data_IF_179472458294
#
_entry.id   IF_179472458294
#
_cell.length_a   1.000
_cell.length_b   1.000
_cell.length_c   1.000
_cell.angle_alpha   90.00
_cell.angle_beta   90.00
_cell.angle_gamma   90.00
#
_symmetry.space_group_name_H-M   'P 1'
#
loop_
_entity.id
_entity.type
_entity.pdbx_description
1 polymer ?
#
# COMPACT_ATOMS: atom_id res chain seq x y z
N UNK A 1 14.23 40.14 31.23
CA UNK A 1 13.73 40.86 32.63
C UNK A 1 13.47 40.06 33.39
N UNK A 2 14.48 39.33 34.82
CA UNK A 2 14.25 38.17 35.41
C UNK A 2 12.84 38.45 35.97
N UNK A 3 11.82 37.72 35.99
CA UNK A 3 10.45 37.53 37.11
C UNK A 3 11.00 36.70 38.26
N UNK A 4 11.27 37.53 39.52
CA UNK A 4 11.24 36.83 40.82
C UNK A 4 10.12 36.92 41.29
N UNK A 5 9.96 35.97 42.06
CA UNK A 5 8.55 36.04 43.39
C UNK A 5 7.26 36.08 42.92
N UNK A 6 6.74 35.14 42.54
CA UNK A 6 5.19 35.31 42.70
C UNK A 6 5.10 34.57 43.96
N UNK A 7 4.80 35.03 44.59
CA UNK A 7 4.17 34.71 46.45
C UNK A 7 2.46 34.43 45.93
N UNK A 8 2.25 32.76 45.87
CA UNK A 8 0.89 32.12 46.23
C UNK A 8 0.71 31.89 47.81
N UNK A 9 -0.41 32.65 48.65
CA UNK A 9 -0.42 32.42 50.02
C UNK A 9 -1.87 31.57 49.73
N UNK A 10 -1.03 30.22 50.08
CA UNK A 10 -1.68 29.38 50.58
C UNK A 10 -2.55 29.20 51.80
N UNK A 11 -3.43 29.44 52.41
CA UNK A 11 -4.46 29.25 53.67
C UNK A 11 -4.38 28.19 53.66
N UNK A 12 -3.92 27.74 55.30
CA UNK A 12 -3.55 26.19 55.53
C UNK A 12 -4.88 25.78 55.64
N UNK A 13 -5.12 23.92 54.92
CA UNK A 13 -5.85 23.31 55.44
C UNK A 13 -5.08 22.40 55.85
N UNK A 14 -5.64 22.16 56.79
CA UNK A 14 -5.16 21.07 58.11
C UNK A 14 -4.64 19.94 57.22
N UNK A 15 -3.07 19.91 57.49
CA UNK A 15 -2.27 18.61 57.56
C UNK A 15 -1.76 18.20 56.60
N UNK A 16 -2.06 18.73 55.42
CA UNK A 16 -1.75 17.98 53.88
C UNK A 16 -0.85 18.74 53.09
N UNK A 17 0.29 18.07 52.87
CA UNK A 17 1.06 18.28 51.79
C UNK A 17 0.51 18.30 50.11
N UNK A 18 0.34 19.63 49.58
CA UNK A 18 -0.28 19.55 47.96
C UNK A 18 0.91 20.04 46.99
N UNK A 19 1.70 18.98 46.18
CA UNK A 19 2.20 18.81 45.41
C UNK A 19 1.19 19.56 44.10
N UNK A 20 1.31 20.99 43.82
CA UNK A 20 0.90 21.10 42.10
C UNK A 20 2.05 21.54 41.42
N UNK A 21 1.50 21.11 40.19
CA UNK A 21 2.05 21.03 38.71
C UNK A 21 2.00 22.45 38.33
N UNK A 22 2.67 23.30 38.00
CA UNK A 22 2.12 24.40 37.14
C UNK A 22 2.00 24.18 35.78
N UNK A 23 1.61 23.81 34.99
CA UNK A 23 1.72 23.61 33.13
C UNK A 23 1.27 25.01 32.51
N UNK A 24 2.31 25.68 31.96
CA UNK A 24 1.91 26.87 31.12
C UNK A 24 1.98 26.43 29.35
N UNK A 25 0.86 26.41 29.23
CA UNK A 25 0.89 26.37 27.45
C UNK A 25 1.25 27.63 26.37
N UNK A 26 1.93 27.71 25.82
CA UNK A 26 2.31 28.69 24.72
C UNK A 26 1.72 27.98 23.81
N UNK A 27 0.50 28.97 23.19
CA UNK A 27 -0.30 28.91 22.43
C UNK A 27 -0.26 29.88 21.04
N UNK A 28 0.78 29.72 19.76
CA UNK A 28 0.59 30.66 18.96
C UNK A 28 -0.68 30.95 18.78
N UNK A 29 -0.33 32.66 18.84
CA UNK A 29 -1.26 33.28 18.50
C UNK A 29 -0.98 34.64 17.33
N UNK A 30 -1.81 35.01 16.41
CA UNK A 30 -1.19 35.93 15.48
C UNK A 30 -1.50 37.45 15.93
N UNK A 31 -1.25 38.46 15.57
CA UNK A 31 -0.99 40.01 15.80
C UNK A 31 -2.26 40.29 16.11
N UNK A 32 -3.20 40.41 16.87
CA UNK A 32 -4.18 41.59 17.37
C UNK A 32 -4.65 40.79 18.46
N UNK A 33 -4.41 41.85 20.15
CA UNK A 33 -5.38 42.10 21.19
C UNK A 33 -4.56 41.43 22.40
N UNK A 34 -4.21 42.19 23.08
CA UNK A 34 -3.30 41.92 24.30
C UNK A 34 -4.40 41.88 25.63
N UNK A 35 -4.62 40.93 26.09
CA UNK A 35 -5.22 40.27 27.64
C UNK A 35 -4.75 39.12 28.03
N UNK A 36 -4.00 38.92 28.65
CA UNK A 36 -3.36 37.93 29.52
C UNK A 36 -4.40 37.58 30.48
N UNK A 37 -5.55 36.53 30.41
CA UNK A 37 -5.81 35.36 31.33
C UNK A 37 -5.02 33.95 31.42
N UNK A 38 -4.78 33.91 32.35
CA UNK A 38 -4.06 32.55 33.13
C UNK A 38 -5.37 31.56 33.44
N UNK A 39 -6.34 30.97 32.21
CA UNK A 39 -6.71 30.05 33.47
C UNK A 39 -5.57 28.75 34.27
N UNK A 40 -5.93 29.30 35.62
CA UNK A 40 -5.93 27.77 36.71
C UNK A 40 -6.88 26.95 36.81
N UNK A 41 -6.82 25.65 36.27
CA UNK A 41 -8.25 24.86 36.64
C UNK A 41 -7.24 24.06 37.92
N UNK A 42 -8.17 24.09 38.45
CA UNK A 42 -7.60 23.29 40.19
C UNK A 42 -8.41 22.19 40.18
N UNK A 43 -7.44 20.68 39.59
CA UNK A 43 -8.04 19.76 39.98
C UNK A 43 -7.92 18.87 41.46
N UNK A 44 -9.38 18.57 41.87
CA UNK A 44 -9.33 17.95 42.99
C UNK A 44 -8.99 16.92 43.00
N UNK A 45 -7.98 15.99 43.50
CA UNK A 45 -7.50 14.39 43.47
C UNK A 45 -8.40 13.44 44.55
N UNK A 46 -9.72 13.33 44.21
CA UNK A 46 -10.30 12.30 44.83
C UNK A 46 -9.85 10.90 44.93
N UNK A 47 -8.97 10.45 46.47
CA UNK A 47 -8.82 9.53 46.53
C UNK A 47 -9.90 8.05 45.87
N UNK A 48 -9.81 7.41 44.73
CA UNK A 48 -10.29 6.08 44.69
C UNK A 48 -10.22 4.93 45.60
N UNK A 49 -12.04 4.80 45.72
CA UNK A 49 -12.25 4.15 46.73
C UNK A 49 -12.27 2.73 45.93
N UNK A 50 -11.77 1.34 46.31
CA UNK A 50 -11.95 -0.39 45.49
C UNK A 50 -13.26 -0.29 45.13
N UNK A 51 -12.97 -0.48 43.56
CA UNK A 51 -14.12 -0.52 42.32
C UNK A 51 -13.44 -1.64 41.34
N UNK A 52 -13.98 -2.43 41.86
CA UNK A 52 -13.80 -4.01 40.93
C UNK A 52 -13.57 -3.61 39.60
N UNK A 53 -12.18 -3.94 39.07
CA UNK A 53 -11.65 -4.24 37.96
C UNK A 53 -12.75 -4.31 36.60
N UNK A 54 -13.29 -3.23 35.98
CA UNK A 54 -14.06 -3.79 34.78
C UNK A 54 -12.67 -3.42 33.76
N UNK A 55 -12.45 -3.95 33.06
CA UNK A 55 -11.99 -4.01 32.04
C UNK A 55 -12.60 -3.35 30.79
N UNK A 56 -12.75 -2.10 30.46
CA UNK A 56 -13.08 -1.73 29.15
C UNK A 56 -12.02 -2.19 28.04
N UNK A 57 -12.44 -2.90 27.62
CA UNK A 57 -12.16 -3.62 25.95
C UNK A 57 -11.84 -2.14 25.27
N UNK A 58 -10.99 -1.35 24.85
CA UNK A 58 -10.91 0.01 24.07
C UNK A 58 -11.30 -1.26 23.11
N UNK A 59 -12.11 -1.15 21.81
CA UNK A 59 -12.49 -1.80 20.66
C UNK A 59 -11.06 -1.44 19.75
N UNK A 60 -10.43 -2.39 19.22
CA UNK A 60 -9.40 -1.48 18.24
C UNK A 60 -9.99 -0.80 17.36
N UNK A 61 -9.16 0.30 17.44
CA UNK A 61 -9.06 1.34 16.16
C UNK A 61 -9.14 0.68 14.63
N UNK A 62 -10.47 0.46 14.14
CA UNK A 62 -10.18 -0.19 12.70
C UNK A 62 -9.24 0.34 12.32
N UNK A 63 -7.81 -0.58 12.10
CA UNK A 63 -7.06 0.16 11.01
C UNK A 63 -7.65 0.45 9.44
N UNK A 64 -6.75 1.30 9.20
CA UNK A 64 -7.07 2.06 7.96
C UNK A 64 -6.84 1.40 6.97
N UNK A 65 -7.87 1.26 5.66
CA UNK A 65 -7.14 0.58 4.46
C UNK A 65 -6.39 1.43 4.05
N UNK A 66 -5.25 0.91 3.23
CA UNK A 66 -4.53 1.60 2.00
C UNK A 66 -4.52 0.98 0.93
N UNK A 67 -3.72 1.78 -0.31
CA UNK A 67 -4.06 1.26 -1.65
C UNK A 67 -2.73 1.04 -2.07
N UNK A 68 -1.84 -0.22 -2.54
CA UNK A 68 -0.65 -0.28 -3.59
C UNK A 68 -1.08 -0.32 -4.64
N UNK A 69 -0.64 0.46 -5.54
CA UNK A 69 -1.18 0.53 -7.34
C UNK A 69 0.57 -0.10 -7.65
N UNK A 70 0.86 -0.94 -8.94
CA UNK A 70 1.98 -1.74 -9.89
C UNK A 70 0.96 -0.89 -11.22
N UNK A 71 1.87 -0.56 -11.95
CA UNK A 71 1.44 -0.15 -13.13
C UNK A 71 2.71 0.41 -14.30
N UNK A 72 2.48 -0.16 -15.17
CA UNK A 72 3.08 0.34 -16.39
C UNK A 72 5.12 -0.71 -16.15
N UNK A 73 5.92 0.25 -15.92
CA UNK A 73 7.58 -0.49 -16.34
C UNK A 73 7.84 -0.67 -15.18
N UNK A 74 7.64 -1.45 -14.00
CA UNK A 74 6.46 -1.34 -12.77
C UNK A 74 7.14 -0.07 -12.39
N UNK A 75 6.00 0.95 -12.16
CA UNK A 75 5.54 2.05 -11.46
C UNK A 75 4.93 1.45 -10.38
N UNK A 76 5.43 1.50 -8.67
CA UNK A 76 4.78 0.93 -7.62
C UNK A 76 4.54 2.38 -6.62
N UNK A 77 3.34 2.39 -6.40
CA UNK A 77 2.85 3.15 -5.14
C UNK A 77 2.74 2.37 -4.31
N UNK A 78 3.11 2.66 -2.80
CA UNK A 78 3.41 1.66 -1.43
C UNK A 78 2.21 1.99 -0.79
N UNK A 79 1.31 1.22 0.22
CA UNK A 79 0.33 0.99 1.01
C UNK A 79 0.73 2.85 2.12
N UNK A 80 1.54 2.86 2.17
CA UNK A 80 1.42 4.34 3.14
C UNK A 80 2.03 5.58 2.36
N UNK A 81 1.89 5.34 0.98
CA UNK A 81 1.89 6.66 -0.30
C UNK A 81 0.25 7.08 0.06
N UNK A 82 -0.10 8.66 0.24
CA UNK A 82 -1.24 9.45 0.14
C UNK A 82 -2.19 9.16 1.60
N UNK A 83 -1.17 8.38 2.31
CA UNK A 83 -1.89 9.11 4.08
C UNK A 83 -2.32 9.71 4.49
N UNK A 84 -2.96 10.86 5.13
CA UNK A 84 -2.89 11.70 5.90
C UNK A 84 -2.11 12.07 6.49
N UNK A 85 -1.89 13.28 6.32
CA UNK A 85 0.16 14.09 7.00
C UNK A 85 1.13 13.46 6.21
N UNK A 86 1.02 13.17 5.01
CA UNK A 86 2.23 12.28 3.96
C UNK A 86 2.75 12.96 3.17
N UNK A 87 3.51 13.68 2.59
CA UNK A 87 4.27 14.52 1.37
C UNK A 87 3.66 14.11 0.58
N UNK A 88 2.84 14.51 -0.71
CA UNK A 88 3.32 14.63 -1.85
C UNK A 88 4.37 15.15 -3.04
N UNK A 89 4.81 14.72 -3.72
CA UNK A 89 4.34 13.16 -4.34
C UNK A 89 4.87 11.89 -3.68
N UNK A 90 4.30 11.00 -3.53
CA UNK A 90 5.14 9.70 -2.66
C UNK A 90 5.83 9.20 -3.31
N UNK A 91 7.03 8.44 -2.91
CA UNK A 91 7.98 7.94 -3.60
C UNK A 91 7.37 6.74 -4.47
N UNK A 92 7.89 6.74 -5.77
CA UNK A 92 7.68 5.43 -6.59
C UNK A 92 8.58 4.46 -6.78
N UNK A 93 8.69 3.21 -6.49
CA UNK A 93 9.83 2.09 -6.25
C UNK A 93 9.36 1.90 -7.88
N UNK A 94 10.54 1.69 -8.74
CA UNK A 94 10.45 1.45 -9.93
C UNK A 94 11.59 0.03 -9.88
N UNK A 95 11.39 -1.28 -10.99
CA UNK A 95 11.70 -2.43 -10.65
C UNK A 95 11.96 -2.66 -12.14
N UNK A 96 13.27 -2.76 -12.38
CA UNK A 96 13.23 -3.25 -13.94
C UNK A 96 13.76 -4.44 -14.33
N UNK A 97 13.95 -5.18 -13.09
CA UNK A 97 14.51 -6.65 -12.99
C UNK A 97 13.56 -7.78 -13.33
N UNK A 98 13.59 -8.30 -14.17
CA UNK A 98 13.13 -9.55 -14.34
C UNK A 98 12.83 -10.76 -13.61
N UNK A 99 12.15 -11.16 -12.88
CA UNK A 99 12.03 -12.31 -11.63
C UNK A 99 10.31 -11.97 -11.05
N UNK A 100 10.48 -12.63 -10.04
CA UNK A 100 9.20 -13.38 -9.54
C UNK A 100 9.58 -12.42 -7.99
N UNK A 101 8.49 -11.61 -7.27
CA UNK A 101 8.63 -10.53 -6.25
C UNK A 101 7.47 -10.88 -5.65
N UNK A 102 7.90 -11.06 -4.07
CA UNK A 102 6.67 -10.38 -3.35
C UNK A 102 5.97 -8.98 -3.58
N UNK A 103 4.46 -9.09 -3.46
CA UNK A 103 4.07 -7.28 -3.60
C UNK A 103 4.15 -7.62 -1.91
N UNK A 104 3.09 -8.25 -1.40
CA UNK A 104 2.95 -8.53 -0.15
C UNK A 104 3.24 -9.96 0.71
N UNK A 105 3.81 -9.74 1.19
CA UNK A 105 4.43 -10.97 2.39
C UNK A 105 4.11 -10.51 4.01
N UNK A 106 3.18 -11.57 4.78
CA UNK A 106 2.90 -11.87 6.11
C UNK A 106 2.98 -13.08 6.23
N UNK A 107 2.33 -13.00 7.57
CA UNK A 107 1.90 -14.50 7.98
C UNK A 107 0.80 -15.08 7.20
N UNK A 108 -0.51 -14.31 6.71
CA UNK A 108 -1.58 -14.64 6.75
C UNK A 108 -1.59 -15.03 4.60
N UNK A 109 -1.19 -13.44 4.31
CA UNK A 109 -1.55 -12.84 2.97
C UNK A 109 -0.37 -12.91 2.52
N UNK A 110 -0.07 -13.53 1.09
CA UNK A 110 1.00 -14.07 0.16
C UNK A 110 0.71 -13.57 -1.35
N UNK A 111 1.13 -12.21 -1.47
CA UNK A 111 1.14 -11.98 -3.02
C UNK A 111 2.03 -11.59 -3.99
N UNK A 112 2.32 -12.42 -5.05
CA UNK A 112 3.45 -12.28 -5.86
C UNK A 112 3.36 -11.66 -7.09
N UNK A 113 4.36 -11.25 -7.54
CA UNK A 113 4.28 -10.56 -8.95
C UNK A 113 4.97 -11.09 -9.92
N UNK A 114 4.93 -11.15 -10.99
CA UNK A 114 6.01 -11.76 -12.36
C UNK A 114 5.93 -10.74 -13.13
N UNK A 115 7.44 -10.35 -13.08
CA UNK A 115 7.92 -9.40 -14.10
C UNK A 115 8.93 -9.67 -15.17
N UNK A 116 8.66 -9.62 -16.05
CA UNK A 116 8.93 -9.92 -17.55
C UNK A 116 9.29 -8.88 -18.56
N UNK A 117 10.20 -8.95 -19.55
CA UNK A 117 9.89 -7.92 -20.58
C UNK A 117 8.83 -8.05 -21.78
N UNK A 118 8.64 -6.73 -22.01
CA UNK A 118 7.33 -6.62 -23.26
C UNK A 118 7.95 -6.16 -24.62
N UNK A 119 7.48 -6.43 -25.37
CA UNK A 119 7.72 -5.99 -26.60
C UNK A 119 7.60 -4.47 -26.83
N UNK A 120 7.03 -3.56 -25.65
CA UNK A 120 7.19 -1.72 -25.75
C UNK A 120 7.71 -1.12 -24.62
N UNK A 121 8.19 -2.28 -23.30
CA UNK A 121 9.13 -1.78 -22.31
C UNK A 121 10.71 -1.10 -22.97
N UNK A 122 11.13 -1.71 -23.93
CA UNK A 122 12.47 -1.53 -24.56
C UNK A 122 13.46 -2.22 -23.72
N UNK A 123 13.28 -3.54 -22.97
CA UNK A 123 13.71 -4.24 -22.51
C UNK A 123 13.38 -3.81 -20.76
N UNK A 124 12.96 -3.26 -20.15
CA UNK A 124 12.31 -2.97 -18.93
C UNK A 124 11.44 -4.07 -18.49
N UNK A 125 11.10 -4.13 -17.20
CA UNK A 125 10.16 -5.42 -17.06
C UNK A 125 8.82 -5.01 -16.11
N UNK A 126 7.73 -5.47 -16.70
CA UNK A 126 6.49 -5.01 -16.73
C UNK A 126 6.10 -6.06 -15.94
N UNK A 127 4.71 -6.45 -15.00
CA UNK A 127 4.27 -7.24 -14.28
C UNK A 127 3.62 -8.19 -15.66
N UNK A 128 3.49 -9.32 -15.94
CA UNK A 128 2.90 -10.16 -16.61
C UNK A 128 1.87 -10.62 -16.09
N UNK A 129 2.08 -11.17 -14.30
CA UNK A 129 1.15 -11.75 -13.59
C UNK A 129 0.88 -11.12 -12.46
N UNK A 130 -0.02 -11.79 -11.44
CA UNK A 130 -0.43 -11.19 -10.37
C UNK A 130 -0.67 -13.23 -9.55
N UNK A 131 -0.05 -13.17 -8.30
CA UNK A 131 -0.54 -14.77 -7.60
C UNK A 131 -0.58 -14.33 -6.17
N UNK A 132 -1.78 -14.78 -5.94
CA UNK A 132 -2.15 -14.59 -4.32
C UNK A 132 -2.68 -16.19 -3.80
N UNK A 133 -2.11 -16.38 -2.81
CA UNK A 133 -2.25 -17.36 -1.54
C UNK A 133 -1.80 -17.20 -0.37
N UNK A 134 -1.55 -18.04 0.71
CA UNK A 134 -1.84 -18.11 1.82
C UNK A 134 -2.92 -18.33 2.69
N UNK A 135 -1.78 -18.65 4.23
CA UNK A 135 -3.16 -19.06 4.72
C UNK A 135 -4.56 -18.92 4.96
N UNK A 136 -5.14 -17.66 4.52
CA UNK A 136 -6.23 -16.97 4.64
C UNK A 136 -7.13 -17.15 3.12
N UNK A 137 -6.53 -17.75 2.67
CA UNK A 137 -6.59 -18.30 1.06
C UNK A 137 -6.61 -19.95 1.85
N UNK A 138 -6.56 -20.73 2.35
CA UNK A 138 -6.36 -22.40 3.01
C UNK A 138 -4.99 -22.43 2.03
N UNK A 139 -4.02 -22.11 1.59
CA UNK A 139 -2.41 -22.29 0.53
C UNK A 139 -3.34 -22.97 -0.65
N UNK A 140 -4.31 -22.10 -1.33
CA UNK A 140 -4.61 -22.29 -2.55
C UNK A 140 -4.15 -21.45 -3.81
N UNK A 141 -4.18 -21.29 -4.79
CA UNK A 141 -3.24 -20.45 -5.36
C UNK A 141 -4.39 -19.54 -6.67
N UNK A 142 -4.64 -18.56 -6.72
CA UNK A 142 -5.13 -17.77 -7.77
C UNK A 142 -4.05 -17.30 -8.19
N UNK A 143 -4.40 -17.30 -9.75
CA UNK A 143 -3.23 -16.37 -10.69
C UNK A 143 -4.10 -15.75 -11.69
N UNK A 144 -3.38 -14.51 -12.02
CA UNK A 144 -4.35 -13.74 -12.80
C UNK A 144 -2.89 -13.33 -13.89
N UNK A 145 -2.67 -13.62 -15.26
CA UNK A 145 -2.04 -13.42 -16.11
C UNK A 145 -2.51 -11.82 -17.20
N UNK A 146 -1.74 -11.41 -18.22
CA UNK A 146 -2.31 -10.48 -18.72
C UNK A 146 -3.52 -11.62 -19.83
N UNK A 147 -4.02 -10.53 -20.93
CA UNK A 147 -4.54 -10.84 -21.80
C UNK A 147 -3.27 -12.40 -23.12
N UNK A 148 -2.45 -11.88 -22.83
CA UNK A 148 -2.02 -13.46 -23.47
C UNK A 148 -2.21 -14.52 -22.84
N UNK A 149 -2.50 -14.55 -21.54
CA UNK A 149 -2.47 -15.71 -20.28
C UNK A 149 -3.74 -15.80 -20.05
N UNK A 150 -3.33 -16.74 -18.68
CA UNK A 150 -5.08 -16.67 -18.34
C UNK A 150 -5.19 -16.35 -17.33
N UNK A 151 -6.66 -16.68 -16.00
CA UNK A 151 -6.90 -16.50 -15.06
C UNK A 151 -6.85 -17.72 -14.72
N UNK A 152 -6.15 -18.39 -13.11
CA UNK A 152 -6.45 -20.14 -13.05
C UNK A 152 -6.75 -20.10 -11.60
N UNK A 153 -7.73 -21.02 -10.69
CA UNK A 153 -7.65 -21.33 -9.54
C UNK A 153 -6.95 -22.77 -9.54
N UNK A 154 -5.94 -22.68 -8.52
CA UNK A 154 -4.92 -24.47 -8.15
C UNK A 154 -4.98 -25.00 -9.66
N UNK A 155 -4.34 -23.86 -10.63
CA UNK A 155 -4.08 -24.17 -12.43
C UNK A 155 -4.93 -25.18 -12.85
N UNK A 156 -6.45 -24.59 -12.40
CA UNK A 156 -7.50 -25.37 -13.84
C UNK A 156 -7.65 -23.63 -13.73
N UNK A 157 -8.30 -23.64 -15.45
CA UNK A 157 -8.92 -22.01 -15.89
C UNK A 157 -10.38 -21.50 -15.13
N UNK A 158 -10.17 -20.64 -15.06
CA UNK A 158 -11.08 -20.09 -14.65
C UNK A 158 -11.45 -18.70 -15.42
N UNK A 159 -12.92 -17.85 -15.18
CA UNK A 159 -12.68 -16.71 -16.15
C UNK A 159 -12.95 -16.88 -17.40
N UNK A 160 -13.20 -17.59 -18.35
CA UNK A 160 -12.89 -17.95 -19.79
C UNK A 160 -13.61 -16.91 -20.97
N UNK A 161 -14.83 -16.25 -20.16
CA UNK A 161 -15.46 -15.59 -20.76
C UNK A 161 -15.61 -14.21 -20.18
N UNK A 162 -16.35 -12.82 -21.30
CA UNK A 162 -16.20 -11.70 -20.83
C UNK A 162 -17.84 -11.56 -21.20
N UNK A 163 -19.08 -11.35 -20.27
CA UNK A 163 -18.52 -11.16 -18.90
C UNK A 163 -18.56 -12.80 -18.20
N UNK A 164 -17.65 -13.11 -17.28
CA UNK A 164 -18.19 -14.17 -16.09
C UNK A 164 -17.43 -14.31 -14.69
N UNK A 165 -18.08 -14.72 -13.88
CA UNK A 165 -18.08 -15.19 -12.27
C UNK A 165 -17.44 -16.22 -12.01
N UNK A 166 -16.85 -16.39 -10.94
CA UNK A 166 -16.05 -17.32 -9.92
C UNK A 166 -16.16 -17.11 -8.70
N UNK A 167 -16.50 -18.29 -8.07
CA UNK A 167 -16.54 -17.93 -6.43
C UNK A 167 -16.04 -19.29 -5.80
N UNK A 168 -15.43 -19.47 -5.00
CA UNK A 168 -14.98 -20.58 -4.03
C UNK A 168 -15.88 -19.62 -2.73
N UNK A 169 -16.69 -20.77 -1.67
CA UNK A 169 -17.14 -20.01 -0.64
C UNK A 169 -16.46 -19.68 0.57
N UNK A 170 -16.54 -18.37 0.80
CA UNK A 170 -15.76 -18.38 2.02
C UNK A 170 -14.12 -17.44 1.59
N UNK A 171 -13.91 -17.75 0.35
CA UNK A 171 -12.08 -18.03 0.26
C UNK A 171 -12.05 -16.83 -1.37
N UNK A 172 -13.05 -16.69 -2.03
CA UNK A 172 -12.85 -15.90 -3.70
C UNK A 172 -14.12 -15.85 -3.85
N UNK A 173 -14.45 -14.71 -4.21
CA UNK A 173 -15.26 -13.98 -5.10
C UNK A 173 -14.42 -12.99 -6.11
N UNK A 174 -14.60 -13.75 -7.81
CA UNK A 174 -13.76 -13.01 -8.60
C UNK A 174 -14.43 -13.10 -9.98
N UNK A 175 -14.27 -11.84 -10.56
CA UNK A 175 -15.44 -11.41 -11.21
C UNK A 175 -15.03 -10.71 -12.37
N UNK A 176 -15.06 -11.32 -13.93
CA UNK A 176 -14.39 -10.73 -14.99
C UNK A 176 -15.33 -9.86 -15.74
N UNK A 177 -14.99 -8.23 -15.95
CA UNK A 177 -15.73 -6.97 -16.48
C UNK A 177 -14.82 -6.54 -17.46
N UNK A 178 -15.38 -5.69 -18.35
CA UNK A 178 -15.25 -4.70 -19.14
C UNK A 178 -15.24 -3.53 -18.58
N UNK A 179 -14.70 -1.82 -19.07
CA UNK A 179 -15.46 -0.63 -19.21
C UNK A 179 -14.52 -0.25 -17.74
N UNK A 180 -14.06 -0.55 -16.54
CA UNK A 180 -13.13 -0.37 -15.80
C UNK A 180 -12.41 0.62 -16.16
N UNK A 181 -12.01 1.62 -15.22
CA UNK A 181 -10.76 2.63 -15.65
C UNK A 181 -9.43 2.07 -14.88
N UNK A 182 -8.81 2.69 -16.16
CA UNK A 182 -6.71 1.95 -16.46
C UNK A 182 -6.39 2.76 -15.15
N UNK A 183 -5.84 1.71 -14.17
CA UNK A 183 -5.09 1.67 -12.80
C UNK A 183 -3.74 2.74 -13.56
N UNK A 184 -3.90 4.08 -13.71
CA UNK A 184 -3.11 4.71 -14.54
C UNK A 184 -2.74 6.42 -13.73
N UNK A 185 -1.63 6.68 -13.23
CA UNK A 185 -1.43 8.16 -12.69
C UNK A 185 -2.30 8.99 -13.04
N UNK A 186 -2.97 9.94 -12.66
CA UNK A 186 -3.55 11.34 -12.66
C UNK A 186 -3.19 12.02 -13.88
N UNK A 187 -4.32 12.09 -15.08
CA UNK A 187 -3.99 12.99 -16.12
C UNK A 187 -3.40 11.67 -17.41
N UNK A 188 -3.44 10.54 -17.29
CA UNK A 188 -3.75 9.34 -18.05
C UNK A 188 -4.98 9.76 -18.96
N UNK A 189 -5.16 9.40 -20.63
CA UNK A 189 -6.41 9.64 -20.66
C UNK A 189 -6.58 7.80 -21.64
N UNK A 190 -7.56 7.54 -20.78
CA UNK A 190 -8.18 5.80 -20.78
C UNK A 190 -8.56 6.35 -22.42
N UNK A 191 -8.08 5.91 -23.67
CA UNK A 191 -8.45 5.27 -24.79
C UNK A 191 -9.29 4.35 -25.22
N UNK A 192 -8.94 3.61 -24.14
CA UNK A 192 -9.87 1.78 -24.82
C UNK A 192 -10.42 1.59 -23.20
N UNK A 193 -11.70 0.91 -23.22
CA UNK A 193 -11.93 -0.15 -22.24
C UNK A 193 -10.82 -1.17 -21.80
N UNK A 194 -11.08 -0.91 -20.47
CA UNK A 194 -9.51 -1.85 -19.91
C UNK A 194 -10.59 -3.12 -19.49
N UNK A 195 -10.74 -4.13 -19.55
CA UNK A 195 -11.19 -6.15 -19.13
C UNK A 195 -10.13 -5.68 -17.91
N UNK A 196 -10.94 -6.25 -16.80
CA UNK A 196 -10.47 -6.74 -15.50
C UNK A 196 -11.13 -7.34 -14.91
N UNK A 197 -10.09 -8.15 -14.07
CA UNK A 197 -10.60 -8.82 -13.27
C UNK A 197 -10.29 -8.28 -11.66
N UNK A 198 -11.80 -8.69 -10.84
CA UNK A 198 -12.51 -8.13 -9.31
C UNK A 198 -12.40 -8.43 -8.82
N UNK A 199 -11.21 -8.98 -7.90
CA UNK A 199 -11.21 -10.25 -6.79
C UNK A 199 -11.43 -9.62 -5.24
N UNK A 200 -12.33 -10.69 -4.58
CA UNK A 200 -12.25 -10.38 -3.13
C UNK A 200 -12.21 -11.54 -2.55
N UNK A 201 -11.57 -10.99 -1.18
CA UNK A 201 -11.00 -12.19 -0.53
C UNK A 201 -11.46 -12.24 0.91
N UNK A 202 -11.17 -13.01 2.03
CA UNK A 202 -11.17 -13.11 3.73
C UNK A 202 -10.03 -11.96 3.75
N UNK A 203 -10.09 -11.28 5.31
CA UNK A 203 -9.23 -10.50 5.41
C UNK A 203 -9.68 -8.82 4.86
N UNK A 204 -10.67 -9.04 4.11
CA UNK A 204 -10.92 -7.49 3.40
C UNK A 204 -9.70 -7.30 2.51
N UNK A 205 -9.25 -8.23 1.93
CA UNK A 205 -8.28 -8.26 1.10
C UNK A 205 -8.89 -8.10 -0.35
N UNK A 206 -8.75 -7.04 -1.24
CA UNK A 206 -9.35 -6.81 -2.52
C UNK A 206 -8.03 -6.32 -3.93
N UNK A 207 -8.49 -7.16 -4.80
CA UNK A 207 -7.42 -6.48 -5.70
C UNK A 207 -8.40 -6.19 -7.21
N UNK A 208 -7.79 -5.06 -7.93
CA UNK A 208 -8.23 -5.18 -9.21
C UNK A 208 -7.33 -5.14 -9.89
N UNK A 209 -7.36 -6.07 -11.09
CA UNK A 209 -6.08 -6.55 -12.04
C UNK A 209 -6.57 -6.27 -13.19
N UNK A 210 -6.35 -5.40 -14.42
CA UNK A 210 -6.27 -4.87 -15.20
C UNK A 210 -5.61 -5.54 -16.07
N UNK A 211 -5.95 -6.21 -17.10
CA UNK A 211 -5.44 -7.18 -18.28
C UNK A 211 -5.02 -6.75 -19.65
N UNK A 212 -3.97 -6.00 -19.56
CA UNK A 212 -3.65 -5.46 -21.07
C UNK A 212 -3.29 -7.27 -22.00
N UNK A 213 -2.98 -6.32 -23.16
CA UNK A 213 -2.45 -7.49 -24.46
C UNK A 213 -1.60 -8.45 -23.68
N UNK A 214 -0.09 -7.65 -22.92
CA UNK A 214 0.75 -8.39 -22.49
C UNK A 214 1.20 -8.31 -20.96
N UNK A 215 0.64 -7.32 -20.34
CA UNK A 215 1.21 -6.89 -18.59
C UNK A 215 -0.46 -6.73 -18.24
N UNK A 216 -0.23 -6.58 -16.96
CA UNK A 216 -1.51 -6.32 -15.85
C UNK A 216 -0.85 -5.34 -15.41
N UNK A 217 -2.14 -4.38 -14.85
CA UNK A 217 -1.81 -3.43 -13.97
C UNK A 217 -2.48 -3.63 -12.59
N UNK A 218 -1.95 -3.81 -11.05
CA UNK A 218 -2.37 -4.15 -10.34
C UNK A 218 -2.65 -3.34 -9.24
N UNK A 219 -3.94 -3.40 -8.63
CA UNK A 219 -4.18 -2.48 -7.45
C UNK A 219 -4.55 -3.25 -6.11
N UNK A 220 -3.85 -3.20 -5.29
CA UNK A 220 -4.25 -3.97 -4.02
C UNK A 220 -4.89 -2.94 -2.82
N UNK A 221 -5.99 -3.16 -2.40
CA UNK A 221 -6.24 -2.95 -1.20
C UNK A 221 -6.74 -3.43 -0.13
N UNK A 222 -6.30 -3.00 1.02
CA UNK A 222 -6.10 -4.34 2.43
C UNK A 222 -6.01 -3.51 3.67
N UNK A 223 -5.92 -3.95 4.67
CA UNK A 223 -5.35 -3.46 6.41
C UNK A 223 -4.29 -3.94 6.50
N UNK A 224 -3.55 -3.01 7.31
CA UNK A 224 -2.40 -3.61 7.93
C UNK A 224 -2.36 -5.23 8.12
N UNK A 225 -1.16 -5.83 8.13
CA UNK A 225 -1.73 -7.27 8.74
C UNK A 225 -0.84 -7.74 10.35
N UNK A 226 -1.70 -8.22 11.06
CA UNK A 226 -1.46 -8.86 11.99
C UNK A 226 0.24 -9.45 12.07
N UNK A 227 0.93 -9.04 12.82
CA UNK A 227 2.34 -9.74 12.92
C UNK A 227 3.67 -8.74 11.36
N UNK A 228 2.96 -7.83 10.93
CA UNK A 228 3.31 -7.08 10.04
C UNK A 228 3.17 -7.65 8.59
N UNK A 229 4.23 -7.26 7.31
CA UNK A 229 4.00 -7.05 6.17
C UNK A 229 5.42 -6.54 5.57
N UNK A 230 5.49 -7.08 4.47
CA UNK A 230 6.32 -6.39 3.88
C UNK A 230 6.76 -6.95 2.14
N UNK A 231 7.31 -6.21 1.07
CA UNK A 231 7.25 -6.71 -0.14
C UNK A 231 7.22 -5.36 -1.24
N UNK A 232 7.09 -5.32 -2.46
CA UNK A 232 7.05 -4.07 -2.72
C UNK A 232 6.20 -2.79 -2.60
N UNK A 233 4.96 -3.56 -2.10
CA UNK A 233 4.24 -2.47 -1.66
C UNK A 233 4.57 -2.03 0.00
N UNK A 234 5.44 -2.21 0.60
CA UNK A 234 5.87 -1.66 1.69
C UNK A 234 5.73 -2.19 2.94
N UNK A 235 5.93 -2.00 3.71
CA UNK A 235 5.55 -2.61 5.44
C UNK A 235 4.35 -1.94 5.67
N UNK A 236 3.83 -1.07 5.25
CA UNK A 236 2.07 -0.44 6.04
C UNK A 236 2.15 -0.17 7.29
N UNK A 237 2.80 0.26 7.44
CA UNK A 237 3.22 0.89 9.58
C UNK A 237 2.88 2.69 9.64
N UNK A 238 2.35 3.07 8.09
CA UNK A 238 2.19 4.64 8.03
C UNK A 238 3.28 5.45 7.76
N UNK A 239 4.34 4.69 7.93
CA UNK A 239 5.76 5.47 7.31
C UNK A 239 6.30 5.61 5.93
N UNK A 240 5.62 6.30 4.87
CA UNK A 240 6.77 6.25 3.89
C UNK A 240 7.58 6.76 3.43
N UNK A 241 8.27 7.42 4.79
CA UNK A 241 9.89 7.93 4.54
C UNK A 241 10.71 5.93 4.59
N UNK A 242 10.02 5.40 5.75
CA UNK A 242 10.79 4.30 5.22
C UNK A 242 10.78 3.04 4.47
N UNK A 243 9.48 3.16 3.44
CA UNK A 243 9.14 2.56 2.40
C UNK A 243 10.07 2.92 0.94
N UNK A 244 11.25 2.95 0.81
CA UNK A 244 12.08 3.45 -0.20
C UNK A 244 12.74 2.17 -0.71
N UNK A 245 13.03 2.17 -1.74
CA UNK A 245 13.54 0.77 -2.48
C UNK A 245 14.59 0.39 -1.99
N UNK A 246 15.55 1.32 -1.66
CA UNK A 246 16.99 0.90 -0.27
C UNK A 246 16.70 0.50 0.84
N UNK A 247 15.78 0.99 1.51
CA UNK A 247 15.28 0.71 2.76
C UNK A 247 14.21 -0.40 2.97
N UNK A 248 13.70 -1.56 1.69
CA UNK A 248 13.09 -2.46 1.36
C UNK A 248 13.79 -3.67 1.29
N UNK A 249 14.79 -3.48 0.17
CA UNK A 249 15.97 -4.27 0.20
C UNK A 249 16.76 -4.69 1.13
N UNK A 250 16.78 -3.48 2.06
CA UNK A 250 17.28 -4.23 3.57
C UNK A 250 16.85 -5.04 4.51
N UNK A 251 15.32 -4.58 4.74
CA UNK A 251 13.96 -5.54 5.64
C UNK A 251 13.81 -7.00 5.26
N UNK A 252 13.90 -6.68 3.97
CA UNK A 252 13.57 -7.98 3.27
C UNK A 252 13.93 -8.57 1.97
N UNK A 253 14.42 -9.98 1.90
CA UNK A 253 14.57 -10.36 0.09
C UNK A 253 13.05 -10.37 -0.47
N UNK A 254 13.47 -9.40 -1.05
CA UNK A 254 12.06 -9.25 -1.97
C UNK A 254 11.68 -10.21 -3.61
N UNK A 255 12.91 -10.59 -3.72
CA UNK A 255 12.99 -11.86 -4.83
C UNK A 255 12.16 -12.95 -4.01
N UNK A 256 11.17 -13.51 -5.22
CA UNK A 256 10.81 -15.32 -4.30
C UNK A 256 11.84 -15.94 -5.42
N UNK A 257 12.15 -16.83 -3.98
CA UNK A 257 12.83 -17.69 -4.55
C UNK A 257 11.96 -19.05 -5.82
N UNK A 258 12.91 -19.71 -7.01
CA UNK A 258 11.80 -20.79 -7.38
C UNK A 258 11.06 -21.66 -6.57
N UNK A 259 11.80 -22.40 -5.38
CA UNK A 259 10.93 -23.32 -4.41
C UNK A 259 9.87 -22.54 -3.91
N UNK A 260 9.58 -21.39 -4.05
CA UNK A 260 8.48 -20.57 -3.45
C UNK A 260 7.40 -19.94 -4.25
N UNK A 261 7.70 -19.86 -5.30
CA UNK A 261 6.83 -19.19 -6.38
C UNK A 261 5.27 -20.16 -6.90
N UNK A 262 4.59 -19.47 -6.93
CA UNK A 262 3.41 -19.86 -7.15
C UNK A 262 3.36 -19.95 -8.34
N UNK A 263 4.00 -19.12 -9.44
CA UNK A 263 4.02 -19.78 -11.15
C UNK A 263 4.21 -20.59 -10.94
N UNK A 264 3.48 -22.03 -12.34
CA UNK A 264 4.03 -22.81 -12.44
C UNK A 264 5.09 -23.20 -13.20
N UNK A 265 5.66 -21.88 -14.27
CA UNK A 265 6.78 -22.31 -14.96
C UNK A 265 7.78 -21.22 -14.26
N UNK A 266 8.74 -21.80 -14.53
CA UNK A 266 9.99 -20.20 -14.30
C UNK A 266 9.85 -19.02 -15.05
N UNK A 267 10.21 -17.87 -14.33
CA UNK A 267 10.26 -16.74 -14.98
C UNK A 267 11.28 -16.69 -16.43
N UNK A 268 10.69 -16.08 -17.51
CA UNK A 268 11.34 -15.99 -18.62
C UNK A 268 13.11 -15.69 -18.70
N UNK A 269 13.72 -15.92 -19.14
CA UNK A 269 15.35 -15.54 -18.82
C UNK A 269 14.96 -13.94 -19.52
N UNK A 270 15.60 -13.16 -18.81
CA UNK A 270 16.07 -11.96 -19.34
C UNK A 270 16.58 -11.82 -20.83
N UNK A 271 15.60 -11.79 -22.07
CA UNK A 271 16.11 -11.40 -23.08
C UNK A 271 17.28 -10.84 -23.77
N UNK A 272 18.00 -10.85 -24.58
CA UNK A 272 18.53 -9.47 -24.85
C UNK A 272 18.22 -7.95 -24.84
N UNK A 273 18.37 -7.44 -24.47
CA UNK A 273 17.85 -5.97 -24.42
C UNK A 273 17.32 -5.62 -25.56
N UNK A 274 16.10 -4.90 -25.76
CA UNK A 274 15.48 -4.87 -27.69
C UNK A 274 16.59 -3.49 -27.61
N UNK A 275 16.67 -3.50 -29.50
CA UNK A 275 17.64 -2.53 -29.86
C UNK A 275 17.25 -0.82 -29.30
N UNK A 276 17.55 -0.22 -28.71
CA UNK A 276 17.42 0.96 -28.34
C UNK A 276 16.84 1.83 -29.56
N UNK A 277 16.09 2.31 -29.27
CA UNK A 277 14.91 3.13 -30.76
C UNK A 277 15.76 4.44 -30.57
N UNK A 278 15.95 4.59 -31.73
CA UNK A 278 16.88 6.02 -32.14
C UNK A 278 15.51 7.09 -33.16
N UNK A 279 15.84 8.40 -32.69
CA UNK A 279 15.34 9.38 -33.67
C UNK A 279 14.93 8.74 -35.10
N UNK A 280 16.37 8.14 -35.41
CA UNK A 280 16.15 7.79 -37.31
C UNK A 280 15.35 6.29 -37.22
N UNK A 281 14.75 5.71 -36.09
CA UNK A 281 13.65 4.80 -36.14
C UNK A 281 12.44 5.32 -36.28
N UNK A 282 12.23 6.47 -36.57
CA UNK A 282 11.01 7.14 -36.62
C UNK A 282 10.53 7.45 -38.41
N UNK A 283 9.02 7.79 -38.68
CA UNK A 283 9.08 8.21 -39.89
C UNK A 283 9.56 9.54 -40.06
N UNK A 284 10.03 9.93 -41.38
CA UNK A 284 10.45 11.34 -41.37
C UNK A 284 9.39 12.13 -41.26
N UNK A 285 8.07 11.51 -41.41
CA UNK A 285 6.88 13.08 -41.15
C UNK A 285 6.91 12.90 -39.33
N UNK A 286 7.50 11.89 -38.66
CA UNK A 286 7.02 12.00 -36.96
C UNK A 286 8.57 12.55 -36.49
N UNK A 287 9.53 12.00 -37.02
CA UNK A 287 10.28 12.91 -36.59
C UNK A 287 10.58 14.27 -36.49
N UNK A 288 10.48 14.99 -38.18
CA UNK A 288 10.24 16.58 -37.87
C UNK A 288 9.06 17.33 -37.55
N UNK A 289 8.49 16.20 -36.12
CA UNK A 289 7.82 17.44 -35.22
C UNK A 289 8.55 17.21 -33.79
N UNK A 290 9.15 16.43 -33.64
CA UNK A 290 10.00 16.57 -32.40
C UNK A 290 11.49 17.29 -32.54
N UNK A 291 11.66 17.79 -33.61
CA UNK A 291 12.98 19.20 -33.19
C UNK A 291 11.74 20.59 -33.54
#
# INVERSE_FOLDING_TARGET
QEWRDARVALGALAGKTVEVEIVASMGRMDSSWWENDIAIDLVELRKPAGRATTATTTAPAMAAEGTCVVWGEPHIRVFDSGLPGQLEPAPVVDIFTVGDYWLVRSELVSIQSRYGTTEWTNGQAAAKAVAISGRFLQDHVLVVESMAGGVTWDRERILEALPSDFEVPNLVSARFREGGEALMPPGGKQRTAVRSVVLEFPLGVRLIVNRWAQHVDIMITMVPQDGGQDGHCGNFNGNVSDDTEELMMQRSDMKVLENASFFAEAPEAAGPPPPARTLADCAPETRAKAE
#
